data_IF_637906780239
#
_entry.id   IF_637906780239
#
_cell.length_a   1.000
_cell.length_b   1.000
_cell.length_c   1.000
_cell.angle_alpha   90.00
_cell.angle_beta   90.00
_cell.angle_gamma   90.00
#
_symmetry.space_group_name_H-M   'P 1'
#
loop_
_entity.id
_entity.type
_entity.pdbx_description
1 polymer ?
#
# COMPACT_ATOMS: atom_id res chain seq x y z
N UNK A 1 6.53 -10.67 17.30
CA UNK A 1 7.90 -10.55 17.74
C UNK A 1 7.98 -9.49 18.56
N UNK A 2 7.77 -8.20 18.70
CA UNK A 2 7.97 -7.09 19.80
C UNK A 2 6.55 -7.46 20.75
N UNK A 3 5.44 -8.03 20.63
CA UNK A 3 4.31 -7.89 21.72
C UNK A 3 4.68 -9.11 22.41
N UNK A 4 5.45 -10.12 21.74
CA UNK A 4 5.76 -11.38 22.62
C UNK A 4 7.58 -10.98 23.63
N UNK A 5 8.31 -9.62 23.52
CA UNK A 5 9.29 -9.29 23.95
C UNK A 5 10.62 -9.58 23.77
N UNK A 6 10.35 -10.16 22.04
CA UNK A 6 11.74 -10.84 21.14
C UNK A 6 12.28 -9.90 20.18
N UNK A 7 13.02 -8.75 20.64
CA UNK A 7 13.34 -7.09 20.56
C UNK A 7 14.63 -7.55 19.45
N UNK A 8 15.66 -8.51 19.23
CA UNK A 8 16.42 -8.36 18.31
C UNK A 8 15.83 -9.10 16.80
N UNK A 9 14.84 -9.94 17.45
CA UNK A 9 14.04 -10.44 15.99
C UNK A 9 13.21 -9.73 15.52
N UNK A 10 12.38 -8.79 16.65
CA UNK A 10 11.80 -7.81 15.81
C UNK A 10 12.02 -7.10 14.74
N UNK A 11 13.42 -6.23 15.30
CA UNK A 11 14.52 -5.30 14.68
C UNK A 11 14.96 -5.94 13.34
N UNK A 12 15.43 -7.03 13.85
CA UNK A 12 15.47 -7.40 11.91
C UNK A 12 14.54 -7.88 11.45
N UNK A 13 13.53 -8.27 11.81
CA UNK A 13 12.15 -8.04 10.68
C UNK A 13 12.04 -6.86 10.52
N UNK A 14 11.84 -5.66 11.36
CA UNK A 14 11.90 -4.22 11.01
C UNK A 14 12.53 -4.46 9.70
N UNK A 15 14.00 -4.31 9.66
CA UNK A 15 14.88 -3.99 8.98
C UNK A 15 14.42 -4.41 7.30
N UNK A 16 14.10 -5.72 7.41
CA UNK A 16 13.95 -6.63 6.24
C UNK A 16 12.87 -6.16 5.23
N UNK A 17 11.25 -5.67 6.07
CA UNK A 17 10.61 -5.30 6.11
C UNK A 17 10.51 -3.67 5.50
N UNK A 18 11.23 -3.06 6.30
CA UNK A 18 11.45 -1.39 5.93
C UNK A 18 12.58 -1.25 4.10
N UNK A 19 13.38 -2.64 4.48
CA UNK A 19 14.22 -2.57 2.53
C UNK A 19 13.40 -3.21 1.70
N UNK A 20 12.08 -4.25 2.34
CA UNK A 20 11.30 -4.60 1.09
C UNK A 20 10.52 -3.58 0.23
N UNK A 21 9.57 -2.44 1.41
CA UNK A 21 9.31 -1.87 0.86
C UNK A 21 10.23 -0.42 0.19
N UNK A 22 11.13 -0.34 0.63
CA UNK A 22 11.85 0.86 -0.26
C UNK A 22 12.36 0.54 -1.72
N UNK A 23 12.31 -1.06 -1.31
CA UNK A 23 12.99 -1.61 -3.07
C UNK A 23 11.39 -1.37 -3.61
N UNK A 24 10.20 -1.84 -3.59
CA UNK A 24 8.89 -1.65 -4.05
C UNK A 24 8.71 -0.15 -4.75
N UNK A 25 9.31 0.93 -3.47
CA UNK A 25 9.16 2.04 -4.04
C UNK A 25 10.20 2.34 -5.19
N UNK A 26 10.93 2.32 -4.95
CA UNK A 26 12.34 2.60 -6.26
C UNK A 26 11.75 1.98 -7.58
N UNK A 27 11.45 0.59 -7.25
CA UNK A 27 11.15 0.11 -8.41
C UNK A 27 9.78 1.28 -9.10
N UNK A 28 8.35 0.93 -8.55
CA UNK A 28 7.46 2.20 -9.10
C UNK A 28 7.69 3.76 -9.49
N UNK A 29 8.72 4.28 -8.76
CA UNK A 29 9.33 5.46 -9.28
C UNK A 29 9.97 5.36 -10.70
N UNK A 30 10.82 4.34 -10.97
CA UNK A 30 11.28 4.53 -11.50
C UNK A 30 10.32 3.94 -13.09
N UNK A 31 9.27 3.03 -12.73
CA UNK A 31 8.54 2.92 -13.78
C UNK A 31 7.79 4.00 -14.40
N UNK A 32 7.44 4.67 -13.14
CA UNK A 32 6.76 6.12 -13.78
C UNK A 32 8.01 7.02 -14.16
N UNK A 33 9.18 7.14 -14.10
CA UNK A 33 9.88 8.01 -15.00
C UNK A 33 9.95 7.41 -16.27
N UNK A 34 10.19 6.23 -16.77
CA UNK A 34 10.52 5.44 -17.87
C UNK A 34 8.85 6.09 -19.18
N UNK A 35 7.70 5.87 -18.20
CA UNK A 35 6.70 6.19 -18.49
C UNK A 35 6.47 7.73 -19.13
N UNK A 36 6.74 8.35 -18.04
CA UNK A 36 7.10 9.79 -18.12
C UNK A 36 7.98 9.90 -19.19
N UNK A 37 8.85 9.28 -20.04
CA UNK A 37 9.76 9.35 -20.80
C UNK A 37 9.69 8.84 -22.12
N UNK A 38 8.83 7.47 -22.22
CA UNK A 38 8.15 6.99 -23.15
C UNK A 38 6.73 7.63 -23.94
N UNK A 39 6.14 8.61 -22.85
CA UNK A 39 4.67 9.46 -23.27
C UNK A 39 3.70 8.60 -22.74
N UNK A 40 4.04 7.56 -21.85
CA UNK A 40 2.57 6.11 -21.85
C UNK A 40 2.07 6.77 -20.69
N UNK A 41 1.00 6.35 -20.11
CA UNK A 41 -0.02 6.61 -18.99
C UNK A 41 1.07 5.90 -17.97
N UNK A 42 1.31 6.07 -16.87
CA UNK A 42 1.23 5.69 -15.34
C UNK A 42 0.18 5.50 -14.52
N UNK A 43 -0.10 4.27 -14.20
CA UNK A 43 -0.91 4.29 -13.40
C UNK A 43 -0.33 4.19 -11.57
N UNK A 44 -0.58 4.89 -10.98
CA UNK A 44 0.19 5.42 -9.35
C UNK A 44 -0.75 4.34 -8.37
N UNK A 45 0.21 3.62 -7.87
CA UNK A 45 -0.28 2.82 -6.35
C UNK A 45 -1.90 3.68 -5.74
N UNK A 46 -2.80 2.96 -5.56
CA UNK A 46 -3.73 3.27 -4.78
C UNK A 46 -4.10 2.53 -3.73
N UNK A 47 -4.54 3.12 -2.64
CA UNK A 47 -5.11 2.34 -1.48
C UNK A 47 -5.60 0.81 -1.61
N UNK A 48 -5.73 -0.22 -1.63
CA UNK A 48 -6.70 -1.47 -1.91
C UNK A 48 -8.20 -1.07 -1.47
N UNK A 49 -8.35 -0.26 0.11
CA UNK A 49 -9.98 -0.54 0.85
C UNK A 49 -10.49 0.64 0.49
N UNK A 50 -9.90 1.88 0.33
CA UNK A 50 -9.50 3.33 0.44
C UNK A 50 -9.77 4.55 -0.49
N UNK A 51 -10.34 5.25 -0.95
CA UNK A 51 -9.89 6.10 -2.59
C UNK A 51 -10.09 7.56 -1.58
N UNK A 52 -9.16 8.57 -2.26
CA UNK A 52 -9.10 9.51 -2.10
C UNK A 52 -9.75 10.26 -2.96
N UNK A 53 -11.24 11.30 -1.81
CA UNK A 53 -12.00 11.65 -2.54
C UNK A 53 -12.37 12.94 -2.24
N UNK A 54 -12.91 14.32 -2.92
CA UNK A 54 -13.24 15.45 -2.10
C UNK A 54 -14.41 15.60 -1.15
N UNK A 55 -14.93 15.70 -0.14
CA UNK A 55 -15.85 15.55 0.94
C UNK A 55 -16.18 16.70 0.40
N UNK A 56 -17.56 16.54 0.56
CA UNK A 56 -19.28 17.57 -0.22
C UNK A 56 -18.63 18.67 0.51
N UNK A 57 -18.93 18.77 2.44
CA UNK A 57 -19.00 19.59 3.13
C UNK A 57 -17.71 20.50 3.15
N UNK A 58 -17.15 19.52 3.49
CA UNK A 58 -15.44 20.07 4.11
C UNK A 58 -14.65 21.04 2.53
N UNK A 59 -15.19 20.39 1.65
CA UNK A 59 -14.25 20.39 0.41
C UNK A 59 -12.79 19.81 0.28
N UNK A 60 -12.51 19.18 1.07
CA UNK A 60 -10.97 18.83 1.67
C UNK A 60 -10.82 17.33 1.48
N UNK A 61 -9.62 16.77 0.92
CA UNK A 61 -8.89 15.56 0.45
C UNK A 61 -9.21 14.77 1.67
N UNK A 62 -9.97 13.21 1.40
CA UNK A 62 -10.44 12.92 2.23
C UNK A 62 -9.87 10.99 1.89
N UNK A 63 -9.83 10.49 2.72
CA UNK A 63 -9.74 8.79 2.46
C UNK A 63 -11.37 8.34 2.65
N UNK A 64 -11.59 7.61 2.04
CA UNK A 64 -13.37 7.47 1.94
C UNK A 64 -12.70 5.96 1.74
N UNK A 65 -13.93 5.04 2.69
CA UNK A 65 -13.95 3.43 2.25
C UNK A 65 -14.73 3.07 1.12
N UNK A 66 -14.07 2.42 0.23
CA UNK A 66 -15.17 2.29 -0.86
C UNK A 66 -15.60 0.89 -1.07
N UNK A 67 -15.34 0.52 0.17
CA UNK A 67 -16.15 -1.75 -0.07
C UNK A 67 -14.49 -2.32 0.05
N UNK A 68 -15.31 -3.91 0.00
CA UNK A 68 -14.53 -4.69 -0.43
C UNK A 68 -13.32 -5.52 0.81
N UNK A 69 -13.13 -4.77 1.53
CA UNK A 69 -12.83 -5.27 3.25
C UNK A 69 -13.41 -6.30 3.88
N UNK A 70 -14.56 -5.64 4.01
CA UNK A 70 -15.80 -7.00 4.94
C UNK A 70 -16.35 -7.99 4.02
N UNK A 71 -15.99 -7.51 2.81
CA UNK A 71 -16.87 -8.89 1.40
C UNK A 71 -15.58 -9.75 1.55
N UNK A 72 -14.58 -9.74 1.65
CA UNK A 72 -12.87 -10.32 1.17
C UNK A 72 -12.90 -10.65 2.92
N UNK A 73 -12.92 -10.18 4.00
CA UNK A 73 -12.97 -10.55 5.22
C UNK A 73 -13.76 -11.92 5.42
N UNK A 74 -15.32 -11.73 5.02
CA UNK A 74 -16.23 -12.87 4.97
C UNK A 74 -16.12 -14.61 4.43
N UNK A 75 -15.84 -13.98 2.99
CA UNK A 75 -15.17 -14.86 2.46
C UNK A 75 -14.07 -15.85 2.65
N UNK A 76 -12.83 -14.91 3.17
CA UNK A 76 -11.66 -15.43 3.72
C UNK A 76 -10.66 -15.07 2.16
N UNK A 77 -11.26 -14.20 1.47
CA UNK A 77 -10.51 -14.11 0.36
C UNK A 77 -9.24 -12.86 0.26
N UNK A 78 -8.39 -12.96 0.20
CA UNK A 78 -7.14 -11.94 0.41
C UNK A 78 -6.43 -11.97 -0.74
N UNK A 79 -6.48 -12.71 -1.82
CA UNK A 79 -5.76 -12.58 -3.04
C UNK A 79 -5.50 -11.58 -3.48
N UNK A 80 -6.42 -10.06 -2.90
CA UNK A 80 -6.11 -8.69 -3.80
C UNK A 80 -5.18 -8.04 -2.92
N UNK A 81 -4.87 -8.70 -1.69
CA UNK A 81 -4.00 -8.02 -0.76
C UNK A 81 -2.05 -8.17 -1.32
N UNK A 82 -1.41 -6.87 -1.44
CA UNK A 82 -0.12 -6.96 -1.73
C UNK A 82 0.39 -7.94 -0.45
N UNK A 83 1.06 -8.56 -0.96
CA UNK A 83 2.56 -9.50 -0.43
C UNK A 83 4.23 -8.16 0.51
N UNK A 84 3.01 -7.65 1.28
CA UNK A 84 4.13 -6.80 2.28
C UNK A 84 5.02 -6.76 3.74
N UNK A 85 5.04 -8.30 3.32
CA UNK A 85 5.40 -9.11 4.71
C UNK A 85 6.40 -9.94 4.06
#
# INVERSE_FOLDING_TARGET
LMENGRWDEANAEKQRLEEKQRLSRKRREAEAARATEDGTPYDPYKPLWFERKKDPVTQELAHVYKGGYWESKEKQDWSLCPDIF
#
